data_IF_462090617303
#
_entry.id   IF_462090617303
#
_cell.length_a   1.000
_cell.length_b   1.000
_cell.length_c   1.000
_cell.angle_alpha   90.00
_cell.angle_beta   90.00
_cell.angle_gamma   90.00
#
_symmetry.space_group_name_H-M   'P 1'
#
loop_
_entity.id
_entity.type
_entity.pdbx_description
1 polymer ?
#
# COMPACT_ATOMS: atom_id res chain seq x y z
N UNK A 1 -2.48 -23.45 -3.80
CA UNK A 1 -1.94 -21.80 -3.68
C UNK A 1 -2.28 -21.43 -5.22
N UNK A 2 -3.63 -20.32 -4.95
CA UNK A 2 -4.22 -19.46 -5.92
C UNK A 2 -3.00 -18.79 -6.52
N UNK A 3 -3.07 -18.87 -7.91
CA UNK A 3 -1.98 -18.56 -9.34
C UNK A 3 -2.39 -16.96 -9.42
N UNK A 4 -1.35 -16.02 -9.41
CA UNK A 4 -1.71 -14.58 -9.71
C UNK A 4 -2.73 -14.31 -10.92
N UNK A 5 -3.51 -13.89 -10.40
CA UNK A 5 -4.61 -13.64 -11.71
C UNK A 5 -4.31 -11.75 -12.15
N UNK A 6 -3.98 -11.58 -13.41
CA UNK A 6 -3.66 -10.51 -14.29
C UNK A 6 -5.30 -9.73 -13.64
N UNK A 7 -6.02 -10.07 -14.05
CA UNK A 7 -7.77 -9.53 -14.14
C UNK A 7 -8.05 -9.00 -13.11
N UNK A 8 -7.40 -9.70 -11.85
CA UNK A 8 -7.81 -9.02 -10.36
C UNK A 8 -7.92 -7.34 -10.00
N UNK A 9 -9.01 -7.11 -9.48
CA UNK A 9 -8.77 -5.65 -8.82
C UNK A 9 -8.22 -5.26 -8.07
N UNK A 10 -7.60 -3.88 -7.83
CA UNK A 10 -6.90 -3.59 -6.89
C UNK A 10 -7.84 -3.86 -5.46
N UNK A 11 -8.72 -4.18 -5.02
CA UNK A 11 -9.55 -4.21 -4.13
C UNK A 11 -9.21 -5.14 -3.63
N UNK A 12 -9.08 -6.31 -4.22
CA UNK A 12 -8.89 -8.17 -4.04
C UNK A 12 -7.34 -8.29 -4.21
N UNK A 13 -6.35 -7.42 -4.36
CA UNK A 13 -5.15 -7.21 -4.46
C UNK A 13 -4.37 -6.93 -3.06
N UNK A 14 -5.24 -6.16 -1.86
CA UNK A 14 -4.76 -5.45 -1.01
C UNK A 14 -5.52 -6.01 0.19
N UNK A 15 -5.28 -6.72 1.28
CA UNK A 15 -5.92 -7.35 2.59
C UNK A 15 -6.21 -6.30 3.42
N UNK A 16 -4.81 -5.85 3.62
CA UNK A 16 -5.12 -4.41 5.05
C UNK A 16 -4.57 -3.79 4.70
N UNK A 17 -4.48 -2.33 5.02
CA UNK A 17 -3.56 -1.29 5.22
C UNK A 17 -3.45 -0.86 6.66
N UNK A 18 -2.02 -0.48 7.34
CA UNK A 18 -2.07 -0.19 8.56
C UNK A 18 -1.00 0.53 8.80
N UNK A 19 -0.87 1.29 9.75
CA UNK A 19 -0.03 2.12 10.26
C UNK A 19 0.53 2.55 11.92
N UNK A 20 1.91 2.74 11.74
CA UNK A 20 1.75 3.01 13.53
C UNK A 20 2.47 4.87 13.00
N UNK A 21 3.45 4.77 14.11
CA UNK A 21 3.99 6.38 13.86
C UNK A 21 5.34 6.71 12.73
N UNK A 22 5.74 5.78 12.25
CA UNK A 22 7.02 5.61 11.67
C UNK A 22 6.73 5.35 10.30
N UNK A 23 6.04 4.68 9.87
CA UNK A 23 5.58 3.84 8.89
C UNK A 23 4.48 3.16 8.07
N UNK A 24 3.71 2.35 7.28
CA UNK A 24 3.00 1.87 6.95
C UNK A 24 3.28 0.42 5.84
N UNK A 25 2.65 -0.33 6.37
CA UNK A 25 2.39 -1.60 5.87
C UNK A 25 0.99 -1.94 5.26
N UNK A 26 1.34 -2.14 3.88
CA UNK A 26 0.11 -2.78 2.99
C UNK A 26 0.41 -4.82 3.07
N UNK A 27 -0.72 -4.95 3.70
CA UNK A 27 -0.74 -6.52 3.01
C UNK A 27 -1.20 -7.12 1.70
N UNK A 28 -0.96 -7.76 1.49
CA UNK A 28 -1.33 -8.22 0.13
C UNK A 28 -1.79 -9.66 -0.21
N UNK A 29 -2.46 -10.04 -0.76
CA UNK A 29 -2.47 -11.32 -1.67
C UNK A 29 -0.90 -11.62 -1.94
N UNK A 30 -0.72 -13.03 -1.78
CA UNK A 30 0.34 -13.78 -1.79
C UNK A 30 0.82 -13.24 -3.49
N UNK A 31 2.41 -13.25 -3.76
CA UNK A 31 2.51 -12.66 -5.02
C UNK A 31 2.46 -10.82 -5.49
N UNK A 32 1.41 -10.13 -4.62
CA UNK A 32 0.99 -8.99 -5.41
C UNK A 32 1.49 -7.77 -5.07
N UNK A 33 2.17 -8.36 -3.81
CA UNK A 33 3.48 -6.70 -2.94
C UNK A 33 4.05 -5.63 -4.20
N UNK A 34 4.47 -6.82 -5.41
CA UNK A 34 5.47 -5.55 -6.25
C UNK A 34 4.58 -4.84 -7.09
N UNK A 35 3.17 -5.36 -7.28
CA UNK A 35 2.06 -5.04 -8.07
C UNK A 35 1.61 -3.68 -7.75
N UNK A 36 1.39 -3.62 -6.03
CA UNK A 36 0.48 -2.70 -5.35
C UNK A 36 1.65 -1.80 -4.88
N UNK A 37 3.38 -1.86 -4.95
CA UNK A 37 4.07 -1.12 -5.09
C UNK A 37 4.38 -0.30 -6.45
N UNK A 38 4.01 -1.04 -7.10
CA UNK A 38 3.97 -0.12 -9.32
C UNK A 38 2.90 0.80 -8.81
N UNK A 39 2.29 0.56 -7.97
CA UNK A 39 0.20 1.43 -8.29
C UNK A 39 0.88 2.81 -7.22
N UNK A 40 1.68 3.00 -6.16
CA UNK A 40 2.39 3.84 -5.51
C UNK A 40 3.40 4.66 -6.22
N UNK A 41 4.18 4.14 -7.05
CA UNK A 41 5.52 4.72 -7.33
C UNK A 41 4.90 5.54 -8.69
N UNK A 42 3.93 4.74 -9.21
CA UNK A 42 3.25 5.56 -10.44
C UNK A 42 2.42 6.94 -10.10
N UNK A 43 1.47 7.01 -8.93
CA UNK A 43 1.22 7.83 -8.34
C UNK A 43 2.08 9.10 -7.74
N UNK A 44 2.77 8.74 -7.47
CA UNK A 44 4.97 9.65 -7.00
C UNK A 44 3.71 10.29 -5.82
N UNK A 45 3.01 10.10 -4.68
CA UNK A 45 2.68 10.63 -3.37
C UNK A 45 3.96 12.09 -3.20
N UNK A 46 3.84 12.36 -2.84
CA UNK A 46 5.08 13.73 -2.49
C UNK A 46 5.51 12.39 -0.83
N UNK A 47 4.88 12.89 -0.18
CA UNK A 47 4.38 12.06 1.36
C UNK A 47 4.95 10.86 1.32
N UNK A 48 5.13 10.02 0.39
CA UNK A 48 6.15 9.24 0.59
C UNK A 48 7.49 9.13 -0.18
N UNK A 49 8.48 8.91 0.95
CA UNK A 49 10.03 8.81 0.59
C UNK A 49 10.22 7.88 -0.13
N UNK A 50 9.91 6.54 0.02
CA UNK A 50 10.31 4.98 -0.29
C UNK A 50 9.50 3.98 -0.17
N UNK A 51 9.28 2.68 -0.77
CA UNK A 51 8.43 1.68 -1.03
C UNK A 51 9.26 0.49 -0.94
N UNK A 52 9.37 -0.37 -0.47
CA UNK A 52 9.87 -1.44 -0.02
C UNK A 52 8.70 -3.20 -0.23
N UNK A 53 8.81 -3.57 -1.39
CA UNK A 53 8.04 -4.73 -1.64
C UNK A 53 8.92 -5.84 -1.57
N UNK A 54 8.16 -6.87 -0.38
CA UNK A 54 7.95 -8.53 -0.48
C UNK A 54 6.80 -8.96 -1.19
N UNK A 55 6.67 -10.34 -1.22
CA UNK A 55 6.06 -11.32 -1.84
C UNK A 55 4.16 -10.68 -1.68
N UNK A 56 4.10 -10.10 -0.34
CA UNK A 56 2.43 -10.38 0.58
C UNK A 56 2.82 -8.74 1.71
N UNK A 57 3.77 -8.32 1.34
CA UNK A 57 3.74 -7.03 1.93
C UNK A 57 4.72 -5.94 1.46
N UNK A 58 3.77 -4.45 1.78
CA UNK A 58 4.38 -3.61 1.55
C UNK A 58 4.61 -2.45 2.19
N UNK A 59 6.05 -1.93 2.55
CA UNK A 59 6.00 -1.57 3.17
C UNK A 59 6.79 0.22 2.68
N UNK A 60 6.26 1.23 3.39
CA UNK A 60 6.18 2.46 2.65
C UNK A 60 6.50 3.60 3.63
N UNK A 61 7.55 4.02 3.19
CA UNK A 61 8.08 4.99 4.25
C UNK A 61 7.47 6.48 3.83
N UNK A 62 6.98 6.90 5.00
CA UNK A 62 6.58 8.74 4.73
C UNK A 62 7.75 9.31 4.67
N UNK A 63 7.65 10.43 4.36
CA UNK A 63 8.55 11.76 4.30
C UNK A 63 8.80 12.59 5.23
N UNK A 64 7.67 12.32 5.92
CA UNK A 64 7.44 13.61 7.75
C UNK A 64 7.10 12.05 7.90
N UNK A 65 7.17 11.91 9.62
CA UNK A 65 6.48 10.70 10.77
C UNK A 65 5.77 11.30 11.28
N UNK A 66 5.30 12.57 11.34
CA UNK A 66 4.11 12.91 11.85
C UNK A 66 3.29 13.25 10.89
N UNK A 67 3.33 12.98 10.08
CA UNK A 67 2.12 12.76 8.68
C UNK A 67 2.26 11.01 8.14
N UNK A 68 2.14 10.29 8.90
CA UNK A 68 2.14 9.22 8.50
C UNK A 68 0.80 8.85 8.51
N UNK A 69 -0.07 9.50 9.60
CA UNK A 69 -1.47 8.91 9.22
C UNK A 69 -2.24 9.63 8.38
N UNK A 70 -1.90 10.92 7.77
CA UNK A 70 -2.26 11.30 6.22
C UNK A 70 -1.82 10.61 5.28
N UNK A 71 -0.66 10.27 5.14
CA UNK A 71 -0.45 9.28 4.05
C UNK A 71 -0.90 8.10 3.71
N UNK A 72 -1.29 7.25 5.05
CA UNK A 72 -2.28 6.07 5.79
C UNK A 72 -3.55 6.24 4.57
N UNK A 73 -4.44 7.71 4.81
CA UNK A 73 -5.75 8.21 4.41
C UNK A 73 -5.40 8.12 2.88
N UNK A 74 -4.40 8.61 2.30
CA UNK A 74 -3.81 8.97 0.64
C UNK A 74 -4.07 7.92 0.08
N UNK A 75 -2.98 7.05 0.66
CA UNK A 75 -3.02 5.44 0.33
C UNK A 75 -4.48 4.95 -0.02
N UNK A 76 -5.21 5.04 1.20
CA UNK A 76 -6.51 4.08 1.02
C UNK A 76 -7.40 4.43 -0.18
N UNK A 77 -7.42 5.81 -0.02
CA UNK A 77 -8.04 6.65 -0.82
C UNK A 77 -7.60 6.20 -2.55
N UNK A 78 -6.32 6.39 -2.69
CA UNK A 78 -5.46 5.66 -3.84
C UNK A 78 -5.89 4.51 -4.57
N UNK A 79 -5.94 3.59 -3.07
CA UNK A 79 -6.51 2.22 -3.51
C UNK A 79 -8.02 1.84 -3.30
N UNK A 80 -8.67 2.97 -3.19
CA UNK A 80 -9.95 2.66 -3.05
C UNK A 80 -11.00 1.61 -1.77
N UNK A 81 -9.89 1.89 -0.72
CA UNK A 81 -10.09 1.31 0.38
C UNK A 81 -11.09 1.54 1.09
N UNK A 82 -12.24 1.45 1.49
CA UNK A 82 -13.32 1.98 2.32
C UNK A 82 -12.75 1.57 3.76
N UNK A 83 -11.97 2.49 4.43
CA UNK A 83 -11.35 1.96 5.90
C UNK A 83 -11.90 2.89 6.77
N UNK A 84 -12.93 2.55 7.78
CA UNK A 84 -13.30 3.30 8.37
C UNK A 84 -12.01 3.69 9.65
N UNK A 85 -12.16 5.32 10.14
CA UNK A 85 -11.40 6.13 10.61
C UNK A 85 -10.98 5.42 12.02
#
# INVERSE_FOLDING_TARGET
RPSPDAGRSIAEMVVSVEHNSEFILIHTAAGYGRAVARILDYHALPEILGVVAGSSIVWVAPRVVQRTALVHKQINYLLKMNLNS
#
